data_IF_894412641506
#
_entry.id   IF_894412641506
#
_cell.length_a   1.000
_cell.length_b   1.000
_cell.length_c   1.000
_cell.angle_alpha   90.00
_cell.angle_beta   90.00
_cell.angle_gamma   90.00
#
_symmetry.space_group_name_H-M   'P 1'
#
loop_
_entity.id
_entity.type
_entity.pdbx_description
1 polymer ?
#
# COMPACT_ATOMS: atom_id res chain seq x y z
N UNK A 1 18.18 18.19 -22.24
CA UNK A 1 17.33 18.99 -21.59
C UNK A 1 16.55 19.02 -19.79
N UNK A 2 17.37 19.65 -19.62
CA UNK A 2 16.70 20.48 -18.19
C UNK A 2 16.38 19.08 -17.13
N UNK A 3 17.33 19.12 -15.95
CA UNK A 3 17.33 19.07 -14.85
C UNK A 3 16.16 19.69 -13.86
N UNK A 4 14.90 19.14 -14.34
CA UNK A 4 13.78 19.29 -13.53
C UNK A 4 13.89 18.23 -12.37
N UNK A 5 14.70 17.34 -11.73
CA UNK A 5 14.09 16.97 -11.00
C UNK A 5 14.05 17.77 -9.58
N UNK A 6 12.29 18.24 -9.69
CA UNK A 6 12.16 18.25 -7.96
C UNK A 6 12.96 17.63 -7.24
N UNK A 7 13.02 17.79 -6.17
CA UNK A 7 13.60 16.80 -4.49
C UNK A 7 12.34 16.43 -4.53
N UNK A 8 11.42 15.72 -4.95
CA UNK A 8 10.72 14.72 -4.90
C UNK A 8 10.64 13.88 -3.13
N UNK A 9 10.52 14.98 -2.09
CA UNK A 9 10.92 14.14 -0.83
C UNK A 9 9.81 13.08 -0.27
N UNK A 10 10.38 11.76 -0.87
CA UNK A 10 9.86 10.64 -0.43
C UNK A 10 9.60 10.49 0.86
N UNK A 11 8.50 11.38 1.59
CA UNK A 11 7.67 11.16 2.91
C UNK A 11 7.39 9.67 3.38
N UNK A 12 6.75 8.94 2.41
CA UNK A 12 5.94 7.46 2.71
C UNK A 12 7.33 6.47 2.37
N UNK A 13 8.06 6.70 3.23
CA UNK A 13 9.50 5.76 3.37
C UNK A 13 9.05 4.16 3.00
N UNK A 14 8.17 3.67 3.95
CA UNK A 14 7.70 2.41 4.06
C UNK A 14 6.86 1.96 2.41
N UNK A 15 5.78 2.98 1.96
CA UNK A 15 5.15 2.10 1.36
C UNK A 15 5.94 2.98 -0.11
N UNK A 16 6.59 3.58 -0.21
CA UNK A 16 7.94 3.59 -1.21
C UNK A 16 8.51 2.75 -1.34
N UNK A 17 9.17 1.81 -0.17
CA UNK A 17 9.83 0.57 -0.53
C UNK A 17 9.04 -0.76 -0.92
N UNK A 18 7.82 -0.81 -0.38
CA UNK A 18 6.87 -1.76 -0.92
C UNK A 18 6.38 -1.35 -2.26
N UNK A 19 6.14 -0.24 -2.84
CA UNK A 19 6.22 0.01 -4.18
C UNK A 19 7.19 -0.58 -4.79
N UNK A 20 8.31 -0.23 -4.34
CA UNK A 20 9.94 -0.63 -5.34
C UNK A 20 9.63 -1.93 -5.19
N UNK A 21 9.60 -2.99 -4.24
CA UNK A 21 9.70 -4.17 -4.00
C UNK A 21 8.87 -4.96 -4.91
N UNK A 22 7.53 -4.51 -5.30
CA UNK A 22 6.31 -5.07 -6.04
C UNK A 22 6.65 -4.47 -7.83
N UNK A 23 7.27 -3.09 -7.90
CA UNK A 23 7.99 -3.16 -8.93
C UNK A 23 9.05 -4.30 -9.33
N UNK A 24 9.86 -4.58 -8.55
CA UNK A 24 11.15 -5.66 -8.38
C UNK A 24 10.15 -7.39 -8.93
N UNK A 25 9.44 -7.21 -8.09
CA UNK A 25 8.83 -8.95 -8.39
C UNK A 25 7.93 -8.93 -9.90
N UNK A 26 7.10 -7.62 -10.11
CA UNK A 26 6.66 -7.21 -11.30
C UNK A 26 7.91 -8.32 -12.34
N UNK A 27 9.06 -7.19 -12.42
CA UNK A 27 9.66 -7.58 -13.23
C UNK A 27 10.66 -9.27 -13.18
N UNK A 28 10.92 -9.48 -11.85
CA UNK A 28 11.28 -11.02 -12.15
C UNK A 28 10.37 -11.80 -12.34
N UNK A 29 8.90 -11.90 -12.15
CA UNK A 29 8.05 -12.51 -12.54
C UNK A 29 7.51 -12.48 -14.13
N UNK A 30 8.27 -11.28 -14.89
CA UNK A 30 7.18 -10.90 -16.11
C UNK A 30 6.41 -10.18 -16.60
N UNK A 31 6.10 -9.73 -15.21
CA UNK A 31 4.65 -9.37 -14.84
C UNK A 31 5.09 -7.83 -15.21
N UNK A 32 3.93 -6.54 -15.71
CA UNK A 32 3.93 -5.06 -15.92
C UNK A 32 5.51 -4.76 -16.05
N UNK A 33 6.74 -5.62 -16.89
CA UNK A 33 7.49 -5.48 -17.20
C UNK A 33 7.47 -3.47 -18.15
N UNK A 34 6.88 -3.36 -18.70
CA UNK A 34 6.19 -2.38 -19.88
C UNK A 34 5.88 -1.26 -19.09
N UNK A 35 4.93 -1.68 -18.05
CA UNK A 35 4.79 -1.03 -16.75
C UNK A 35 4.81 -0.72 -15.56
N UNK A 36 5.80 -0.01 -15.06
CA UNK A 36 6.13 -0.96 -13.94
C UNK A 36 5.86 -0.29 -12.73
N UNK A 37 4.75 0.74 -12.66
CA UNK A 37 3.82 1.36 -11.89
C UNK A 37 2.76 0.53 -11.72
N UNK A 38 2.34 -0.77 -11.97
CA UNK A 38 0.78 -1.47 -11.98
C UNK A 38 1.88 -2.62 -11.09
N UNK A 39 3.25 -2.34 -11.05
CA UNK A 39 3.69 -3.65 -10.21
C UNK A 39 4.13 -3.47 -9.06
N UNK A 40 4.11 -2.16 -8.81
CA UNK A 40 4.24 -1.52 -7.56
C UNK A 40 3.17 -1.25 -6.65
N UNK A 41 1.96 -0.51 -7.55
CA UNK A 41 0.43 -0.64 -6.98
C UNK A 41 -0.15 -1.53 -6.72
N UNK A 42 -0.08 -3.09 -7.80
CA UNK A 42 -0.43 -4.51 -7.07
C UNK A 42 -0.29 -4.31 -5.45
N UNK A 43 1.10 -4.10 -5.06
CA UNK A 43 1.48 -4.54 -3.77
C UNK A 43 1.19 -3.74 -2.62
N UNK A 44 1.13 -1.87 -3.34
CA UNK A 44 0.82 -0.99 -2.10
C UNK A 44 -1.04 -0.51 -2.21
N UNK A 45 -1.26 -1.21 -3.23
CA UNK A 45 -3.01 -0.64 -2.63
C UNK A 45 -3.07 -1.84 -2.21
N UNK A 46 -3.45 -3.26 -1.79
CA UNK A 46 -3.86 -3.90 -1.08
C UNK A 46 -3.45 -3.89 0.43
N UNK A 47 -2.39 -3.20 0.68
CA UNK A 47 -1.52 -3.08 1.99
C UNK A 47 -2.20 -1.84 2.87
N UNK A 48 -2.16 -0.78 1.80
CA UNK A 48 -2.98 0.12 2.18
C UNK A 48 -4.44 0.05 2.28
N UNK A 49 -5.13 -0.55 1.81
CA UNK A 49 -6.64 -1.42 1.58
C UNK A 49 -6.81 -1.77 2.86
N UNK A 50 -6.02 -2.63 3.41
CA UNK A 50 -6.58 -3.34 4.32
C UNK A 50 -6.00 -2.08 5.98
N UNK A 51 -5.08 -1.43 5.68
CA UNK A 51 -4.44 -0.65 6.76
C UNK A 51 -5.80 0.61 6.96
N UNK A 52 -6.51 0.60 5.57
CA UNK A 52 -7.75 1.83 6.00
C UNK A 52 -8.74 0.65 6.79
N UNK A 53 -9.12 -0.23 5.85
CA UNK A 53 -10.28 -1.15 6.56
C UNK A 53 -10.08 -0.85 7.88
N UNK A 54 -8.71 -1.21 8.52
CA UNK A 54 -8.33 -1.59 10.01
C UNK A 54 -8.43 -0.31 10.54
N UNK A 55 -8.20 0.74 10.29
CA UNK A 55 -8.55 2.01 10.94
C UNK A 55 -9.49 2.20 11.58
N UNK A 56 -11.09 2.12 10.44
CA UNK A 56 -12.51 2.35 9.88
C UNK A 56 -13.19 1.53 11.29
N UNK A 57 -12.69 0.13 11.14
CA UNK A 57 -13.02 -0.79 11.88
C UNK A 57 -12.43 -0.40 13.53
N UNK A 58 -11.30 0.25 13.75
CA UNK A 58 -10.95 0.48 15.37
C UNK A 58 -11.77 1.43 15.57
N UNK A 59 -12.37 2.78 14.65
CA UNK A 59 -12.95 3.92 14.87
C UNK A 59 -14.40 3.37 14.90
N UNK A 60 -14.75 2.21 14.57
CA UNK A 60 -16.58 1.69 14.70
C UNK A 60 -16.47 1.21 16.28
N UNK A 61 -15.65 0.27 16.47
CA UNK A 61 -15.39 -0.38 17.80
C UNK A 61 -14.50 0.56 18.99
N UNK A 62 -14.01 1.48 19.05
CA UNK A 62 -13.76 2.26 19.97
C UNK A 62 -14.12 3.13 19.87
N UNK A 63 -14.95 3.89 19.08
CA UNK A 63 -15.11 5.42 19.17
C UNK A 63 -16.47 5.50 19.08
N UNK A 64 -17.31 4.44 18.21
CA UNK A 64 -18.79 4.56 17.36
C UNK A 64 -18.95 5.35 16.69
N UNK A 65 -18.15 5.77 15.48
CA UNK A 65 -18.54 6.44 14.67
C UNK A 65 -18.91 6.11 13.48
N UNK A 66 -19.44 4.83 13.71
CA UNK A 66 -20.08 4.14 11.90
C UNK A 66 -19.49 4.74 10.66
N UNK A 67 -18.44 4.73 10.37
CA UNK A 67 -17.50 5.21 9.88
C UNK A 67 -17.44 3.49 8.45
N UNK A 68 -17.67 2.39 9.06
CA UNK A 68 -17.39 1.55 7.96
C UNK A 68 -18.81 1.27 7.76
N UNK A 69 -19.73 1.70 8.34
CA UNK A 69 -21.53 2.23 7.58
C UNK A 69 -21.62 2.86 6.48
N UNK A 70 -21.54 4.08 7.13
CA UNK A 70 -21.16 5.12 5.35
C UNK A 70 -19.79 4.81 4.64
N UNK A 71 -18.64 4.37 4.84
CA UNK A 71 -17.83 3.97 3.34
C UNK A 71 -18.27 3.23 2.93
N UNK A 72 -19.10 2.16 3.41
CA UNK A 72 -19.44 1.36 2.78
C UNK A 72 -20.71 1.48 1.82
N UNK A 73 -21.64 2.11 2.15
CA UNK A 73 -22.81 2.70 1.75
C UNK A 73 -22.61 3.02 0.38
N UNK A 74 -21.88 3.51 -0.18
CA UNK A 74 -20.89 4.11 -1.28
C UNK A 74 -20.95 3.10 -2.23
N UNK A 75 -21.13 2.83 -3.25
CA UNK A 75 -20.84 2.04 -4.33
C UNK A 75 -19.84 1.13 -4.28
N UNK A 76 -19.72 0.38 -3.96
CA UNK A 76 -17.92 -1.14 -3.51
C UNK A 76 -17.11 -0.20 -4.56
N UNK A 77 -17.78 -0.49 -6.01
CA UNK A 77 -16.93 -0.27 -7.28
C UNK A 77 -16.07 0.73 -7.36
N UNK A 78 -17.33 1.97 -7.39
CA UNK A 78 -16.95 3.23 -7.07
C UNK A 78 -15.73 3.61 -6.35
N UNK A 79 -15.70 3.35 -5.34
CA UNK A 79 -14.81 3.12 -3.86
C UNK A 79 -13.48 2.90 -4.35
N UNK A 80 -13.58 1.46 -5.19
CA UNK A 80 -12.26 0.81 -5.82
C UNK A 80 -12.00 1.96 -6.73
N UNK A 81 -12.68 2.08 -7.71
CA UNK A 81 -11.98 2.89 -8.65
C UNK A 81 -11.32 4.19 -8.25
N UNK A 82 -12.30 4.68 -7.54
CA UNK A 82 -11.74 6.23 -6.57
C UNK A 82 -10.66 5.96 -5.86
N UNK A 83 -10.28 5.11 -5.29
CA UNK A 83 -9.37 4.69 -4.79
C UNK A 83 -7.86 4.37 -5.55
N UNK A 84 -8.10 3.32 -6.74
CA UNK A 84 -7.04 2.73 -7.37
C UNK A 84 -6.74 4.82 -8.40
N UNK A 85 -7.41 5.28 -8.26
CA UNK A 85 -7.96 6.16 -9.46
C UNK A 85 -6.23 7.15 -8.36
N UNK A 86 -6.42 7.81 -7.44
CA UNK A 86 -6.18 8.00 -5.80
C UNK A 86 -4.49 7.64 -5.96
N UNK A 87 -4.50 6.33 -6.33
CA UNK A 87 -2.81 5.63 -5.87
C UNK A 87 -2.16 5.78 -7.35
N UNK A 88 -3.12 5.98 -8.15
CA UNK A 88 -2.45 6.04 -9.65
C UNK A 88 -2.13 7.40 -9.94
N UNK A 89 -3.22 8.43 -9.49
CA UNK A 89 -2.43 9.71 -9.76
C UNK A 89 -1.32 10.25 -8.83
N UNK A 90 -1.32 9.46 -7.45
CA UNK A 90 -0.43 9.84 -6.95
C UNK A 90 0.99 9.54 -7.13
N UNK A 91 1.34 8.35 -7.52
CA UNK A 91 2.22 7.10 -7.65
C UNK A 91 2.60 7.92 -9.39
N UNK A 92 2.16 8.20 -10.09
CA UNK A 92 1.79 9.09 -11.51
C UNK A 92 2.83 10.59 -11.64
N UNK A 93 1.83 11.15 -10.58
CA UNK A 93 2.20 12.74 -10.33
C UNK A 93 3.43 13.05 -10.45
N UNK A 94 4.37 14.13 -11.31
CA UNK A 94 5.54 14.28 -11.61
C UNK A 94 5.95 13.05 -12.04
N UNK A 95 6.05 11.96 -12.18
CA UNK A 95 6.52 10.86 -12.46
C UNK A 95 7.23 10.11 -10.96
N UNK A 96 6.68 10.19 -10.23
CA UNK A 96 7.08 9.96 -8.53
C UNK A 96 7.59 8.55 -8.05
N UNK A 97 6.67 7.44 -9.40
CA UNK A 97 7.42 6.22 -9.48
C UNK A 97 8.70 6.07 -10.08
N UNK A 98 9.17 7.10 -10.71
CA UNK A 98 10.48 7.01 -11.39
C UNK A 98 11.45 7.10 -10.27
N UNK A 99 11.34 8.30 -9.83
CA UNK A 99 11.68 8.73 -8.86
C UNK A 99 12.27 7.75 -7.66
N UNK A 100 11.33 7.01 -7.37
CA UNK A 100 11.56 6.05 -6.09
C UNK A 100 12.27 4.71 -6.93
N UNK A 101 11.82 4.41 -7.70
CA UNK A 101 12.78 3.14 -8.75
C UNK A 101 14.04 3.25 -8.75
N UNK A 102 15.06 4.65 -8.86
CA UNK A 102 16.10 5.28 -9.14
C UNK A 102 16.59 5.20 -7.53
N UNK A 103 15.67 5.75 -6.77
CA UNK A 103 16.37 5.88 -5.51
C UNK A 103 16.34 4.55 -4.84
N UNK A 104 15.84 3.96 -4.96
CA UNK A 104 16.04 2.43 -4.09
C UNK A 104 16.83 1.25 -4.92
N UNK A 105 17.12 1.57 -6.30
CA UNK A 105 18.33 1.21 -7.42
C UNK A 105 19.50 1.36 -7.00
N UNK A 106 19.47 2.89 -6.54
CA UNK A 106 21.17 3.07 -5.66
C UNK A 106 21.01 3.06 -4.44
N UNK A 107 20.31 2.67 -3.32
CA UNK A 107 20.47 1.95 -2.40
C UNK A 107 20.20 0.52 -2.04
N UNK A 108 19.83 -0.03 -3.03
CA UNK A 108 20.17 -1.31 -3.22
C UNK A 108 21.84 -2.06 -3.72
N UNK A 109 22.36 -1.04 -4.72
CA UNK A 109 23.89 -1.25 -4.36
C UNK A 109 24.64 -0.78 -3.41
N UNK A 110 24.03 -0.28 -2.47
CA UNK A 110 24.84 -0.22 -1.13
C UNK A 110 24.53 -1.52 0.04
N UNK A 111 23.58 -2.71 -0.61
CA UNK A 111 23.84 -3.76 0.04
C UNK A 111 23.02 -3.61 1.38
N UNK A 112 22.57 -4.78 1.88
CA UNK A 112 21.67 -5.07 3.51
C UNK A 112 20.12 -5.58 2.95
N UNK A 113 18.91 -4.36 3.19
CA UNK A 113 17.54 -4.91 3.03
C UNK A 113 17.37 -5.21 1.82
N UNK A 114 17.47 -4.15 1.08
CA UNK A 114 17.38 -3.38 -0.51
C UNK A 114 17.53 -4.97 -1.57
N UNK A 115 18.09 -5.94 -0.83
CA UNK A 115 18.47 -6.85 -1.93
C UNK A 115 17.83 -7.99 -1.76
N UNK A 116 16.92 -8.33 -0.24
CA UNK A 116 15.78 -9.29 -0.26
C UNK A 116 15.14 -9.68 -1.13
N UNK A 117 14.61 -10.93 -1.40
CA UNK A 117 13.45 -11.06 -2.17
C UNK A 117 12.70 -10.42 -1.87
N UNK A 118 11.83 -10.22 -2.74
CA UNK A 118 10.67 -8.89 -2.77
C UNK A 118 9.50 -10.07 -1.96
N UNK A 119 9.42 -11.38 -2.20
CA UNK A 119 8.20 -11.95 -1.45
C UNK A 119 8.51 -11.90 -0.09
N UNK A 120 9.73 -12.07 0.10
CA UNK A 120 9.82 -11.80 1.89
C UNK A 120 9.42 -10.66 2.55
N UNK A 121 9.30 -9.39 1.79
CA UNK A 121 8.81 -8.44 2.59
C UNK A 121 7.64 -8.04 2.19
N UNK A 122 6.95 -8.32 0.99
CA UNK A 122 5.38 -8.44 0.47
C UNK A 122 4.44 -9.70 1.96
N UNK A 123 4.89 -10.64 1.55
CA UNK A 123 4.19 -11.71 2.03
C UNK A 123 3.96 -11.19 4.04
N UNK A 124 4.74 -11.23 4.23
CA UNK A 124 4.78 -10.64 5.85
C UNK A 124 4.00 -9.62 6.10
N UNK A 125 4.29 -8.34 5.05
CA UNK A 125 3.28 -7.40 5.46
C UNK A 125 2.11 -7.43 5.55
N UNK A 126 1.60 -8.30 4.35
CA UNK A 126 0.18 -8.47 3.69
C UNK A 126 -0.39 -9.04 5.52
N UNK A 127 0.40 -10.41 6.17
CA UNK A 127 0.00 -11.04 6.87
C UNK A 127 -0.01 -10.37 7.90
N UNK A 128 0.47 -9.04 8.74
CA UNK A 128 0.64 -8.34 9.71
C UNK A 128 -0.76 -7.18 9.36
N UNK A 129 -1.02 -7.15 8.38
CA UNK A 129 -2.35 -6.00 7.84
C UNK A 129 -3.69 -6.81 8.10
N UNK A 130 -3.48 -8.18 7.54
CA UNK A 130 -4.44 -9.02 7.75
C UNK A 130 -4.83 -9.34 9.22
N UNK A 131 -3.71 -9.65 10.04
CA UNK A 131 -4.03 -9.97 11.16
C UNK A 131 -4.50 -8.93 12.10
N UNK A 132 -4.05 -7.98 11.68
CA UNK A 132 -5.06 -6.78 12.24
C UNK A 132 -6.51 -6.78 12.33
N UNK A 133 -6.58 -6.85 11.38
CA UNK A 133 -8.26 -6.84 10.91
C UNK A 133 -8.59 -7.87 11.55
N UNK A 134 -8.01 -9.32 11.25
CA UNK A 134 -8.69 -10.17 12.30
C UNK A 134 -8.88 -10.04 13.92
N UNK A 135 -7.22 -9.41 14.33
CA UNK A 135 -7.60 -9.11 15.52
C UNK A 135 -8.86 -7.97 16.15
N UNK A 136 -9.15 -7.17 15.02
CA UNK A 136 -10.23 -6.47 15.38
C UNK A 136 -11.46 -6.69 15.27
N UNK A 137 -11.95 -8.03 14.39
CA UNK A 137 -12.54 -8.86 14.00
C UNK A 137 -13.11 -9.32 15.85
N UNK A 138 -12.42 -10.11 15.44
CA UNK A 138 -12.10 -11.10 17.23
C UNK A 138 -12.63 -10.34 18.64
N UNK A 139 -12.19 -9.11 18.90
CA UNK A 139 -12.39 -7.90 19.91
C UNK A 139 -13.67 -7.26 19.53
N UNK A 140 -14.09 -7.63 18.54
CA UNK A 140 -15.81 -6.74 17.80
C UNK A 140 -16.65 -7.80 18.44
N UNK A 141 -16.21 -9.05 18.28
CA UNK A 141 -17.03 -10.30 18.70
C UNK A 141 -17.66 -10.32 20.26
N UNK A 142 -16.16 -9.97 20.47
CA UNK A 142 -16.53 -10.03 22.18
C UNK A 142 -17.21 -8.98 22.99
N UNK A 143 -16.92 -7.55 22.38
CA UNK A 143 -17.45 -6.77 22.38
C UNK A 143 -19.18 -7.05 22.81
N UNK A 144 -19.44 -7.45 21.71
CA UNK A 144 -21.34 -7.79 21.36
C UNK A 144 -21.69 -8.78 22.51
N UNK A 145 -20.83 -9.99 22.75
CA UNK A 145 -21.56 -10.96 23.46
C UNK A 145 -21.10 -10.34 25.15
N UNK A 146 -20.36 -9.40 25.29
CA UNK A 146 -20.18 -9.26 27.18
C UNK A 146 -20.37 -7.80 27.28
N UNK A 147 -20.66 -6.78 26.29
CA UNK A 147 -20.96 -4.91 26.85
C UNK A 147 -22.19 -4.85 26.00
#
# INVERSE_FOLDING_TARGET
MNNFYYKINTTMIFYDFLFYKGVELGIKTKNYVDVPMLGGLAVVAPVIGFNLISVFMALDIFLNYAVMKTAFSINKILLAVLFLSILTFYYGFKSRYKVIIENYDKKRKKGNIYDLHPALIIIPTLLVSAGLIFLLIYIASIKKTYG
#
